data_IF_860968098402
#
_entry.id   IF_860968098402
#
_cell.length_a   1.000
_cell.length_b   1.000
_cell.length_c   1.000
_cell.angle_alpha   90.00
_cell.angle_beta   90.00
_cell.angle_gamma   90.00
#
_symmetry.space_group_name_H-M   'P 1'
#
loop_
_entity.id
_entity.type
_entity.pdbx_description
1 polymer ?
#
# COMPACT_ATOMS: atom_id res chain seq x y z
N UNK A 1 3.55 -8.08 -39.92
CA UNK A 1 4.59 -7.04 -39.03
C UNK A 1 3.59 -6.65 -37.86
N UNK A 2 2.51 -5.84 -38.65
CA UNK A 2 1.44 -5.08 -37.30
C UNK A 2 0.69 -5.52 -36.10
N UNK A 3 0.71 -6.83 -36.08
CA UNK A 3 0.07 -7.60 -35.48
C UNK A 3 0.51 -7.83 -33.92
N UNK A 4 1.82 -7.85 -33.97
CA UNK A 4 2.91 -8.08 -32.94
C UNK A 4 3.05 -7.33 -32.02
N UNK A 5 3.76 -6.31 -33.05
CA UNK A 5 3.62 -4.63 -32.22
C UNK A 5 2.22 -4.40 -30.87
N UNK A 6 0.99 -4.13 -31.31
CA UNK A 6 -0.36 -4.26 -30.81
C UNK A 6 -0.33 -5.12 -29.83
N UNK A 7 0.51 -6.00 -29.81
CA UNK A 7 0.54 -7.24 -28.42
C UNK A 7 0.83 -6.96 -27.25
N UNK A 8 2.22 -6.53 -27.74
CA UNK A 8 3.26 -6.15 -26.67
C UNK A 8 2.86 -4.89 -25.40
N UNK A 9 2.04 -3.56 -26.68
CA UNK A 9 1.45 -2.80 -25.89
C UNK A 9 0.10 -2.81 -24.85
N UNK A 10 -0.45 -4.13 -25.15
CA UNK A 10 -1.68 -4.50 -24.46
C UNK A 10 -1.07 -5.04 -23.05
N UNK A 11 0.39 -5.72 -23.19
CA UNK A 11 0.84 -6.78 -21.70
C UNK A 11 1.38 -5.54 -21.31
N UNK A 12 2.51 -4.64 -22.04
CA UNK A 12 3.36 -3.87 -21.08
C UNK A 12 2.02 -2.40 -20.75
N UNK A 13 0.83 -2.54 -20.84
CA UNK A 13 -0.21 -1.34 -20.55
C UNK A 13 -0.39 -2.30 -19.16
N UNK A 14 -0.92 -3.19 -19.27
CA UNK A 14 -1.68 -4.29 -18.47
C UNK A 14 -0.89 -4.12 -16.79
N UNK A 15 0.41 -4.33 -17.23
CA UNK A 15 1.78 -4.80 -16.55
C UNK A 15 1.88 -3.65 -15.65
N UNK A 16 1.75 -2.30 -16.16
CA UNK A 16 1.96 -0.76 -15.59
C UNK A 16 0.89 -0.54 -14.24
N UNK A 17 -0.21 -1.40 -14.40
CA UNK A 17 -1.21 -0.98 -13.37
C UNK A 17 -0.53 -2.06 -11.97
N UNK A 18 0.10 -3.18 -12.23
CA UNK A 18 0.49 -4.06 -11.37
C UNK A 18 1.97 -3.55 -10.92
N UNK A 19 2.77 -2.92 -11.43
CA UNK A 19 4.06 -2.05 -11.10
C UNK A 19 3.99 -1.24 -10.17
N UNK A 20 2.66 -0.80 -9.22
CA UNK A 20 2.63 0.08 -8.15
C UNK A 20 1.42 -0.75 -7.14
N UNK A 21 1.79 -1.80 -7.09
CA UNK A 21 1.11 -2.39 -6.07
C UNK A 21 1.93 -2.97 -4.90
N UNK A 22 1.70 -1.71 -4.07
CA UNK A 22 2.69 -1.47 -2.97
C UNK A 22 1.98 -2.52 -1.32
N UNK A 23 2.96 -3.01 -1.38
CA UNK A 23 2.76 -4.53 -0.24
C UNK A 23 2.39 -4.00 0.68
N UNK A 24 1.28 -4.37 1.82
CA UNK A 24 1.51 -3.84 3.02
C UNK A 24 0.65 -4.70 4.62
N UNK A 25 1.66 -4.56 5.59
CA UNK A 25 0.81 -6.06 6.13
C UNK A 25 -0.67 -6.03 7.00
N UNK A 26 -1.20 -6.34 6.95
CA UNK A 26 -2.63 -6.27 6.74
C UNK A 26 -3.19 -6.80 8.49
N UNK A 27 -3.89 -6.59 9.45
CA UNK A 27 -4.18 -6.60 10.23
C UNK A 27 -5.33 -5.73 11.06
N UNK A 28 -6.38 -5.98 11.90
CA UNK A 28 -7.38 -5.48 12.53
C UNK A 28 -7.63 -5.94 13.91
N UNK A 29 -7.14 -5.23 15.10
CA UNK A 29 -7.04 -5.97 16.54
C UNK A 29 -5.81 -6.67 17.01
N UNK A 30 -5.43 -6.39 18.10
CA UNK A 30 -4.14 -6.07 18.91
C UNK A 30 -3.60 -7.45 18.83
N UNK A 31 -4.04 -8.46 18.84
CA UNK A 31 -3.92 -9.68 18.93
C UNK A 31 -2.80 -10.23 17.40
N UNK A 32 -4.05 -10.39 16.77
CA UNK A 32 -3.48 -10.51 15.39
C UNK A 32 -2.58 -9.51 14.36
N UNK A 33 -2.37 -8.31 14.68
CA UNK A 33 -1.28 -6.82 14.64
C UNK A 33 -0.21 -7.18 15.62
N UNK A 34 -0.25 -8.27 16.71
CA UNK A 34 1.07 -8.32 17.69
C UNK A 34 1.99 -10.03 16.98
N UNK A 35 1.34 -10.61 16.58
CA UNK A 35 1.69 -11.78 15.75
C UNK A 35 2.94 -11.57 14.90
N UNK A 36 3.78 -12.37 15.29
CA UNK A 36 5.35 -12.76 15.08
C UNK A 36 5.46 -12.67 13.60
N UNK A 37 4.26 -12.63 12.41
CA UNK A 37 4.28 -12.65 11.36
C UNK A 37 2.64 -12.45 10.88
N UNK A 38 2.36 -10.92 10.45
CA UNK A 38 1.30 -10.82 9.92
C UNK A 38 1.13 -10.83 8.38
N UNK A 39 0.18 -10.56 7.98
CA UNK A 39 -0.06 -11.54 6.75
C UNK A 39 0.16 -9.67 5.83
N UNK A 40 0.52 -10.09 4.79
CA UNK A 40 0.99 -8.87 3.52
C UNK A 40 -0.20 -8.87 2.28
N UNK A 41 -0.88 -7.75 2.49
CA UNK A 41 -1.29 -8.02 1.12
C UNK A 41 -1.31 -6.54 -0.14
N UNK A 42 -1.71 -7.19 -1.03
CA UNK A 42 -1.76 -6.18 -2.46
C UNK A 42 -2.45 -4.80 -1.54
N UNK A 43 -2.18 -3.61 -1.98
CA UNK A 43 -2.58 -2.01 -1.56
C UNK A 43 -3.93 -1.76 -3.05
N UNK A 44 -5.31 -2.06 -2.86
CA UNK A 44 -6.27 -2.23 -3.62
C UNK A 44 -7.11 -0.61 -3.68
N UNK A 45 -8.05 -0.15 -3.89
CA UNK A 45 -9.25 1.01 -3.58
C UNK A 45 -10.07 0.10 -2.23
N UNK A 46 -10.29 -1.21 -2.54
CA UNK A 46 -11.17 -1.92 -1.49
C UNK A 46 -10.36 -1.62 -0.13
N UNK A 47 -9.08 -2.40 -0.50
CA UNK A 47 -8.28 -2.09 1.17
C UNK A 47 -8.42 -1.19 1.59
N UNK A 48 -7.56 -0.05 0.76
CA UNK A 48 -7.79 1.39 1.15
C UNK A 48 -9.36 1.70 1.60
N UNK A 49 -10.06 1.81 1.65
CA UNK A 49 -11.84 2.27 1.15
C UNK A 49 -11.83 1.63 2.86
N UNK A 50 -11.24 0.22 2.98
CA UNK A 50 -11.59 -0.52 4.86
C UNK A 50 -10.95 0.07 5.57
N UNK A 51 -9.62 0.15 5.50
CA UNK A 51 -9.12 0.60 6.57
C UNK A 51 -9.03 2.09 6.67
N UNK A 52 -9.63 3.05 5.94
CA UNK A 52 -9.38 4.29 5.96
C UNK A 52 -11.10 4.50 7.03
N UNK A 53 -12.31 3.50 6.43
CA UNK A 53 -12.94 3.35 7.06
C UNK A 53 -13.17 3.06 8.52
N UNK A 54 -12.52 2.24 9.04
CA UNK A 54 -11.95 1.83 10.09
C UNK A 54 -11.19 2.89 11.12
N UNK A 55 -10.03 3.95 10.27
CA UNK A 55 -9.33 4.55 10.99
C UNK A 55 -10.27 6.22 11.18
N UNK A 56 -11.74 6.17 10.20
CA UNK A 56 -12.69 6.99 10.56
C UNK A 56 -12.91 7.40 12.30
N UNK A 57 -13.12 6.18 13.17
CA UNK A 57 -13.19 6.25 14.56
C UNK A 57 -11.92 6.79 15.18
N UNK A 58 -11.03 7.23 14.73
CA UNK A 58 -9.58 7.89 15.09
C UNK A 58 -9.20 9.51 14.38
N UNK A 59 -9.29 9.40 13.46
CA UNK A 59 -8.71 10.42 12.35
C UNK A 59 -9.78 11.45 11.72
N UNK A 60 -9.52 12.75 11.35
CA UNK A 60 -10.87 13.67 10.51
C UNK A 60 -9.92 13.48 9.44
N UNK A 61 -10.77 14.13 8.43
CA UNK A 61 -10.83 14.53 7.33
C UNK A 61 -10.41 13.51 6.30
N UNK A 62 -10.85 11.88 6.39
CA UNK A 62 -10.30 11.08 5.45
C UNK A 62 -10.41 10.93 4.60
N UNK A 63 -10.79 11.69 3.65
CA UNK A 63 -11.64 11.89 1.89
C UNK A 63 -10.45 11.63 1.52
N UNK A 64 -9.38 12.17 1.65
CA UNK A 64 -8.11 12.63 0.65
C UNK A 64 -7.18 11.01 0.95
N UNK A 65 -7.70 10.30 1.75
CA UNK A 65 -6.69 8.99 1.83
C UNK A 65 -7.51 7.81 1.35
N UNK A 66 -8.85 7.98 0.49
CA UNK A 66 -9.23 7.03 -0.20
C UNK A 66 -9.14 6.97 -1.60
N UNK A 67 -9.19 5.93 -2.00
CA UNK A 67 -9.03 5.98 -3.69
C UNK A 67 -9.66 6.67 -4.49
N UNK A 68 -9.69 7.74 -5.57
CA UNK A 68 -9.04 6.90 -6.70
C UNK A 68 -7.58 7.37 -6.92
N UNK A 69 -6.78 7.65 -5.50
CA UNK A 69 -5.12 7.47 -5.74
C UNK A 69 -4.28 6.75 -5.62
N UNK A 70 -3.63 6.38 -6.92
CA UNK A 70 -2.70 5.49 -7.27
C UNK A 70 -1.00 5.04 -6.48
N UNK A 71 -1.33 6.47 -5.48
CA UNK A 71 -0.19 6.66 -4.72
C UNK A 71 -0.50 5.36 -3.80
N UNK A 72 -0.19 4.53 -3.29
CA UNK A 72 -0.38 3.84 -1.86
C UNK A 72 0.69 3.78 -0.45
N UNK A 73 0.32 4.08 0.57
CA UNK A 73 1.16 3.94 1.92
C UNK A 73 0.77 2.85 2.49
N UNK A 74 1.60 2.36 3.39
CA UNK A 74 0.89 1.58 4.82
C UNK A 74 1.18 2.53 5.74
N UNK A 75 0.05 1.88 6.75
CA UNK A 75 -0.39 2.93 7.83
C UNK A 75 -0.10 1.99 9.07
N UNK A 76 0.17 2.02 10.09
CA UNK A 76 -0.02 0.97 11.45
C UNK A 76 -0.18 2.10 12.36
N UNK A 77 -1.23 1.92 13.16
CA UNK A 77 -1.93 2.37 14.46
C UNK A 77 -2.15 1.69 15.34
N UNK A 78 -1.72 2.34 16.44
CA UNK A 78 -1.79 1.61 18.04
C UNK A 78 -2.53 2.75 18.60
N UNK A 79 -3.46 2.07 19.74
CA UNK A 79 -4.06 3.15 20.88
C UNK A 79 -3.60 1.98 21.52
N UNK A 80 -3.42 3.16 23.58
CA UNK A 80 -3.19 2.44 24.32
C UNK A 80 -4.28 3.58 25.60
N UNK A 81 -4.22 3.09 26.52
CA UNK A 81 -5.07 4.12 27.95
C UNK A 81 -3.59 5.00 27.88
N UNK A 82 -2.99 4.26 28.48
CA UNK A 82 -1.73 5.13 29.35
C UNK A 82 -0.11 4.20 28.51
N UNK A 83 0.92 4.77 29.47
CA UNK A 83 1.92 4.22 28.99
C UNK A 83 2.09 3.18 29.29
N UNK A 84 1.76 1.81 30.81
CA UNK A 84 2.03 0.99 30.93
C UNK A 84 0.86 -0.04 30.45
N UNK A 85 -0.44 0.34 30.11
CA UNK A 85 -1.59 -0.56 29.46
C UNK A 85 -0.91 -0.73 27.82
N UNK A 86 -1.69 -2.29 28.00
CA UNK A 86 -1.46 -2.98 26.54
C UNK A 86 -2.42 -2.20 25.79
N UNK A 87 -1.98 -2.44 24.18
CA UNK A 87 -2.60 -1.68 23.29
C UNK A 87 -3.93 -2.30 23.18
N UNK A 88 -5.09 -1.33 23.25
CA UNK A 88 -6.75 -1.69 23.58
C UNK A 88 -7.07 -1.62 21.68
N UNK A 89 -6.39 -0.88 20.98
CA UNK A 89 -6.60 -1.25 19.41
C UNK A 89 -5.30 -1.32 18.75
N UNK A 90 -5.39 -2.29 17.79
CA UNK A 90 -4.18 -2.22 16.98
C UNK A 90 -4.97 -2.57 15.51
N UNK A 91 -4.03 -1.53 14.19
CA UNK A 91 -4.53 -1.51 13.06
C UNK A 91 -3.15 -1.57 12.04
N UNK A 92 -3.25 -2.64 11.26
CA UNK A 92 -2.07 -2.42 10.38
C UNK A 92 -2.89 -2.42 8.66
N UNK A 93 -2.78 -1.48 7.67
CA UNK A 93 -3.35 -1.56 6.75
C UNK A 93 -2.91 -0.74 5.53
N UNK A 94 -3.66 0.26 4.20
CA UNK A 94 -3.43 0.76 3.27
C UNK A 94 -4.07 2.03 3.51
N UNK A 95 -3.62 3.08 2.76
CA UNK A 95 -4.01 4.51 2.59
C UNK A 95 -3.48 4.93 1.47
N UNK A 96 -4.57 5.82 0.59
CA UNK A 96 -3.87 6.20 -0.47
C UNK A 96 -3.48 8.02 -0.54
N UNK A 97 -2.76 8.59 -1.31
CA UNK A 97 -2.43 9.28 -1.52
C UNK A 97 -1.10 10.19 -0.74
N UNK A 98 -0.39 11.20 -1.34
CA UNK A 98 0.61 11.48 -0.86
C UNK A 98 1.03 12.49 0.53
N UNK A 99 -0.08 12.26 1.01
CA UNK A 99 0.01 12.62 2.34
C UNK A 99 -0.03 11.89 3.74
N UNK A 100 0.59 11.60 4.30
CA UNK A 100 1.08 10.94 5.93
C UNK A 100 -0.75 10.95 6.82
N UNK A 101 -1.39 9.73 6.57
CA UNK A 101 -3.01 10.13 7.31
C UNK A 101 -2.51 10.01 8.87
N UNK A 102 -1.15 10.06 9.54
CA UNK A 102 -0.99 10.11 10.78
C UNK A 102 -0.76 11.71 10.81
N UNK A 103 -0.46 12.19 10.36
CA UNK A 103 -0.71 13.99 9.94
C UNK A 103 -2.04 14.91 10.78
N UNK A 104 -3.04 13.99 10.23
CA UNK A 104 -4.27 14.40 10.37
C UNK A 104 -4.82 14.67 11.53
N UNK A 105 -5.91 15.56 11.94
CA UNK A 105 -6.52 15.62 13.54
C UNK A 105 -7.19 14.09 13.66
N UNK A 106 -6.89 14.25 15.14
CA UNK A 106 -7.54 13.25 15.70
C UNK A 106 -8.92 13.53 16.27
N UNK A 107 -9.89 12.93 16.64
CA UNK A 107 -10.89 12.85 17.77
C UNK A 107 -10.07 12.75 19.04
N UNK A 108 -10.97 13.54 20.06
CA UNK A 108 -10.39 13.84 21.75
C UNK A 108 -10.08 12.11 21.96
N UNK A 109 -9.21 11.78 22.75
CA UNK A 109 -9.26 10.37 23.32
C UNK A 109 -8.43 10.74 24.15
N UNK A 110 -9.05 9.82 25.65
CA UNK A 110 -7.90 9.70 26.66
C UNK A 110 -7.15 8.62 26.69
N UNK A 111 -5.96 8.52 26.07
CA UNK A 111 -5.05 7.62 25.61
C UNK A 111 -3.92 8.20 24.81
N UNK A 112 -3.10 7.24 24.60
CA UNK A 112 -1.63 7.62 23.35
C UNK A 112 -2.57 6.79 22.39
N UNK A 113 -2.30 7.70 21.44
CA UNK A 113 -2.12 7.32 20.07
C UNK A 113 -0.45 6.85 19.23
N UNK A 114 -0.29 5.89 18.83
CA UNK A 114 0.90 5.86 18.12
C UNK A 114 0.74 5.55 16.84
N UNK A 115 0.67 6.79 15.86
CA UNK A 115 0.64 6.06 14.38
C UNK A 115 2.06 6.40 13.62
N UNK A 116 2.08 5.37 12.44
CA UNK A 116 3.35 5.03 11.37
C UNK A 116 2.62 5.32 10.10
N UNK A 117 3.24 5.69 9.38
CA UNK A 117 3.21 5.81 7.94
C UNK A 117 4.21 5.34 6.96
N UNK A 118 4.34 4.85 6.21
CA UNK A 118 5.53 4.56 5.55
C UNK A 118 5.12 4.14 4.14
N UNK A 119 5.56 4.45 2.69
CA UNK A 119 5.78 4.11 1.79
C UNK A 119 6.69 3.14 1.23
N UNK A 120 6.10 2.24 1.39
CA UNK A 120 6.83 1.04 0.89
C UNK A 120 7.22 0.54 -0.50
N UNK A 121 7.99 1.23 -0.61
CA UNK A 121 8.44 0.99 -2.59
C UNK A 121 9.50 0.17 -1.82
N UNK A 122 8.71 -1.44 -1.61
CA UNK A 122 9.88 -2.91 -2.07
C UNK A 122 10.67 -2.66 -3.80
N UNK A 123 11.30 -2.29 -3.73
CA UNK A 123 12.82 -2.05 -4.69
C UNK A 123 12.61 -2.50 -5.71
N UNK A 124 12.38 -3.94 -4.97
CA UNK A 124 12.81 -4.91 -5.70
C UNK A 124 11.91 -5.87 -7.28
N UNK A 125 10.38 -5.53 -7.13
CA UNK A 125 9.72 -5.87 -7.80
C UNK A 125 9.96 -5.22 -9.35
N UNK A 126 10.31 -3.51 -9.84
CA UNK A 126 10.79 -2.47 -10.23
C UNK A 126 12.26 -3.08 -10.98
N UNK A 127 13.06 -3.43 -10.12
CA UNK A 127 14.51 -4.47 -10.51
C UNK A 127 14.44 -5.29 -12.00
N UNK A 128 13.66 -6.33 -11.34
CA UNK A 128 13.11 -7.49 -12.24
C UNK A 128 12.22 -7.30 -13.30
N UNK A 129 11.46 -6.29 -13.45
CA UNK A 129 10.71 -5.84 -14.49
C UNK A 129 11.70 -5.04 -15.16
N UNK A 130 12.62 -4.44 -15.48
CA UNK A 130 13.52 -3.61 -16.34
C UNK A 130 14.28 -4.51 -16.56
N UNK A 131 15.07 -5.78 -15.78
CA UNK A 131 15.82 -6.79 -16.11
C UNK A 131 15.15 -7.51 -17.61
N UNK A 132 13.90 -8.24 -17.45
CA UNK A 132 12.86 -8.72 -18.24
C UNK A 132 12.67 -7.95 -19.51
N UNK A 133 12.53 -6.46 -19.46
CA UNK A 133 12.35 -5.53 -20.58
C UNK A 133 13.60 -5.66 -21.19
N UNK A 134 14.65 -5.46 -20.90
CA UNK A 134 16.20 -5.27 -21.44
C UNK A 134 15.97 -6.67 -22.49
N UNK A 135 15.40 -7.87 -21.63
CA UNK A 135 16.64 -8.98 -22.22
C UNK A 135 15.10 -9.30 -23.39
N UNK A 136 13.86 -8.65 -23.38
CA UNK A 136 13.20 -8.94 -24.73
C UNK A 136 13.04 -8.12 -25.83
N UNK A 137 13.78 -6.72 -25.53
CA UNK A 137 14.49 -5.46 -26.37
C UNK A 137 15.86 -6.35 -27.14
N UNK A 138 16.15 -6.75 -26.51
CA UNK A 138 17.60 -7.32 -26.57
C UNK A 138 17.41 -8.91 -27.69
N UNK A 139 16.65 -9.50 -27.73
CA UNK A 139 16.09 -10.69 -28.13
C UNK A 139 15.49 -10.50 -29.50
N UNK A 140 14.44 -9.01 -29.81
CA UNK A 140 13.72 -8.93 -30.41
C UNK A 140 14.48 -8.03 -31.60
N UNK A 141 15.94 -7.63 -31.52
CA UNK A 141 16.66 -6.15 -32.05
C UNK A 141 17.53 -7.65 -33.00
N UNK A 142 17.77 -9.13 -32.10
CA UNK A 142 18.64 -10.18 -32.96
C UNK A 142 18.04 -11.04 -34.15
N UNK A 143 16.53 -10.72 -34.44
CA UNK A 143 15.80 -11.34 -35.19
C UNK A 143 15.52 -10.06 -36.24
N UNK A 144 15.96 -8.75 -36.31
CA UNK A 144 15.46 -8.42 -37.13
C UNK A 144 16.57 -7.92 -37.44
N UNK A 145 17.80 -8.47 -37.82
CA UNK A 145 19.12 -8.52 -38.80
C UNK A 145 19.53 -9.26 -39.36
#
# INVERSE_FOLDING_TARGET
MQLYTMAIFVCLGVQLDYANAMNCPHCVDVLTCAAYEVPKVDCTGAVVNRTVLMLGGIFRNLTAYTAPDTVYSCVEVNFRRDENSTDTFALKGCTAGRKSICGEPTYDYNGILSCRSYSGADRQQLSLVLLLNVGIVAFALLFVS
#
